data_IF_285749371025
#
_entry.id   IF_285749371025
#
_cell.length_a   1.000
_cell.length_b   1.000
_cell.length_c   1.000
_cell.angle_alpha   90.00
_cell.angle_beta   90.00
_cell.angle_gamma   90.00
#
_symmetry.space_group_name_H-M   'P 1'
#
loop_
_entity.id
_entity.type
_entity.pdbx_description
1 polymer ?
#
# COMPACT_ATOMS: atom_id res chain seq x y z
N UNK A 1 15.14 35.34 0.57
CA UNK A 1 15.52 33.64 0.63
C UNK A 1 14.51 33.61 1.04
N UNK A 2 13.92 32.49 0.39
CA UNK A 2 12.19 31.74 0.71
C UNK A 2 12.74 30.17 1.22
N UNK A 3 12.24 29.99 1.85
CA UNK A 3 11.99 28.46 2.52
C UNK A 3 11.30 27.49 1.26
N UNK A 4 11.68 26.51 0.89
CA UNK A 4 11.12 25.30 0.37
C UNK A 4 11.15 24.10 1.07
N UNK A 5 10.25 23.22 1.07
CA UNK A 5 9.99 22.36 1.29
C UNK A 5 10.56 21.03 0.02
N UNK A 6 11.56 19.81 0.43
CA UNK A 6 11.54 18.89 -0.69
C UNK A 6 10.05 17.83 0.15
N UNK A 7 9.53 17.62 -1.15
CA UNK A 7 8.01 16.35 -1.09
C UNK A 7 8.58 14.90 -1.26
N UNK A 8 8.80 13.79 -0.54
CA UNK A 8 9.34 12.45 -1.10
C UNK A 8 8.64 11.06 -0.87
N UNK A 9 8.34 10.98 -1.96
CA UNK A 9 7.52 9.18 -1.39
C UNK A 9 8.51 8.13 -1.58
N UNK A 10 8.53 7.05 -0.98
CA UNK A 10 8.82 6.02 -1.17
C UNK A 10 8.51 4.78 -1.16
N UNK A 11 7.82 3.86 -2.17
CA UNK A 11 7.43 3.02 -2.37
C UNK A 11 8.25 1.36 -1.85
N UNK A 12 7.09 0.38 -1.60
CA UNK A 12 7.54 -0.94 -2.13
C UNK A 12 7.09 -1.61 -3.52
N UNK A 13 7.30 -1.68 -4.63
CA UNK A 13 7.15 -1.99 -5.62
C UNK A 13 6.56 -3.93 -5.35
N UNK A 14 5.68 -4.31 -6.65
CA UNK A 14 5.24 -5.67 -6.70
C UNK A 14 6.44 -6.71 -6.33
N UNK A 15 7.46 -6.73 -6.83
CA UNK A 15 8.47 -7.35 -6.52
C UNK A 15 9.37 -7.86 -5.17
N UNK A 16 8.30 -6.23 -4.19
CA UNK A 16 9.07 -6.27 -2.56
C UNK A 16 10.36 -5.04 -2.80
N UNK A 17 11.08 -4.33 -3.91
CA UNK A 17 12.09 -3.47 -3.57
C UNK A 17 11.52 -2.48 -3.15
N UNK A 18 12.71 -1.64 -2.62
CA UNK A 18 12.18 -0.30 -2.58
C UNK A 18 12.44 0.65 -3.99
N UNK A 19 11.84 1.57 -4.03
CA UNK A 19 12.24 2.37 -4.90
C UNK A 19 11.48 3.75 -4.72
N UNK A 20 11.95 4.89 -5.12
CA UNK A 20 11.42 6.33 -5.13
C UNK A 20 10.65 6.65 -6.42
N UNK A 21 9.36 7.04 -5.67
CA UNK A 21 8.28 7.07 -6.54
C UNK A 21 8.68 8.37 -6.82
N UNK A 22 8.74 9.91 -6.47
CA UNK A 22 9.19 11.01 -6.79
C UNK A 22 9.49 11.57 -6.06
N UNK A 23 9.95 13.27 -5.96
CA UNK A 23 10.33 14.31 -5.29
C UNK A 23 9.27 15.30 -6.20
N UNK A 24 9.15 16.17 -5.28
CA UNK A 24 9.02 17.88 -5.79
C UNK A 24 9.08 18.80 -4.56
N UNK A 25 8.95 19.82 -5.04
CA UNK A 25 9.53 21.28 -3.95
C UNK A 25 8.64 22.04 -4.43
N UNK A 26 8.21 22.42 -3.08
CA UNK A 26 6.88 23.20 -2.31
C UNK A 26 7.48 24.37 -1.65
N UNK A 27 6.83 25.64 -2.23
CA UNK A 27 7.07 26.92 -0.83
C UNK A 27 6.49 26.69 0.33
N UNK A 28 5.76 25.78 0.75
CA UNK A 28 4.89 25.53 1.77
C UNK A 28 4.05 24.67 1.68
N UNK A 29 4.02 23.45 2.52
CA UNK A 29 3.91 22.32 3.04
C UNK A 29 2.21 22.42 3.31
N UNK A 30 1.13 23.09 2.38
CA UNK A 30 0.14 23.44 2.51
C UNK A 30 -0.29 22.14 1.71
N UNK A 31 -1.72 21.98 1.75
CA UNK A 31 -2.82 20.87 0.98
C UNK A 31 -2.53 20.86 -0.55
N UNK A 32 -2.55 21.94 -0.94
CA UNK A 32 -1.93 21.90 -2.62
C UNK A 32 -0.77 21.46 -2.99
N UNK A 33 -0.02 21.71 -2.38
CA UNK A 33 1.56 21.10 -2.61
C UNK A 33 1.22 19.70 -2.68
N UNK A 34 0.70 19.08 -1.20
CA UNK A 34 0.48 17.33 -1.55
C UNK A 34 -0.50 17.28 -2.58
N UNK A 35 -1.64 17.72 -2.65
CA UNK A 35 -2.22 17.07 -3.40
C UNK A 35 -1.84 17.53 -5.28
N UNK A 36 -1.21 18.13 -5.84
CA UNK A 36 -0.24 18.52 -6.81
C UNK A 36 1.06 17.20 -6.85
N UNK A 37 1.69 16.89 -5.91
CA UNK A 37 2.96 16.07 -5.76
C UNK A 37 2.38 14.79 -6.06
N UNK A 38 1.18 13.97 -5.04
CA UNK A 38 0.23 13.29 -5.10
C UNK A 38 -0.66 12.63 -6.75
N UNK A 39 -0.90 13.70 -7.33
CA UNK A 39 -1.80 13.63 -8.61
C UNK A 39 -0.53 13.45 -9.84
N UNK A 40 0.60 14.02 -9.85
CA UNK A 40 1.59 13.60 -10.34
C UNK A 40 2.27 11.94 -10.17
N UNK A 41 2.10 12.07 -9.16
CA UNK A 41 2.48 10.01 -8.64
C UNK A 41 1.32 9.31 -9.71
N UNK A 42 0.20 9.83 -9.66
CA UNK A 42 -0.98 8.69 -10.12
C UNK A 42 -0.86 9.14 -11.48
N UNK A 43 -1.17 10.29 -12.23
CA UNK A 43 -0.52 10.38 -13.50
C UNK A 43 0.65 9.57 -14.37
N UNK A 44 1.57 9.59 -13.74
CA UNK A 44 2.58 8.54 -13.63
C UNK A 44 2.18 7.28 -14.03
N UNK A 45 1.63 6.97 -13.82
CA UNK A 45 0.54 5.80 -13.16
C UNK A 45 0.99 4.70 -11.94
N UNK A 46 1.36 5.27 -10.97
CA UNK A 46 1.47 5.02 -9.28
C UNK A 46 -0.24 4.51 -9.13
N UNK A 47 -0.38 3.17 -8.96
CA UNK A 47 -1.96 2.69 -8.96
C UNK A 47 -1.55 1.17 -7.54
N UNK A 48 -2.74 1.04 -7.09
CA UNK A 48 -2.73 -0.03 -6.43
C UNK A 48 -2.45 -0.37 -4.92
N UNK A 49 -1.98 1.13 -4.58
CA UNK A 49 -1.75 1.34 -3.30
C UNK A 49 -2.19 0.86 -2.03
N UNK A 50 -1.90 0.16 -1.60
CA UNK A 50 -2.80 -0.65 -0.40
C UNK A 50 -2.27 0.28 1.01
N UNK A 51 -1.10 0.55 1.55
CA UNK A 51 -1.01 1.58 2.90
C UNK A 51 -0.55 2.90 2.18
N UNK A 52 -0.46 3.79 3.13
CA UNK A 52 0.28 4.99 2.93
C UNK A 52 0.63 5.28 3.99
N UNK A 53 1.81 5.05 4.55
CA UNK A 53 2.41 6.21 6.62
C UNK A 53 2.73 7.08 6.26
N UNK A 54 2.02 8.70 6.87
CA UNK A 54 2.82 9.97 6.84
C UNK A 54 2.46 10.74 8.18
N UNK A 55 3.06 11.70 8.74
CA UNK A 55 2.47 12.37 9.27
C UNK A 55 1.10 13.07 9.10
N UNK A 56 0.71 13.09 10.30
CA UNK A 56 -0.93 13.66 10.32
C UNK A 56 -1.33 14.86 10.00
N UNK A 57 -0.22 15.46 8.82
CA UNK A 57 -0.81 16.97 8.40
C UNK A 57 -1.97 17.04 7.77
N UNK A 58 -3.22 17.69 8.10
CA UNK A 58 -4.49 17.54 7.50
C UNK A 58 -4.27 17.81 5.69
N UNK A 59 -4.00 18.57 5.67
CA UNK A 59 -3.69 18.65 4.38
C UNK A 59 -2.62 17.82 3.43
N UNK A 60 -2.44 16.62 3.79
CA UNK A 60 -1.74 15.98 3.27
C UNK A 60 -2.29 14.46 3.15
N UNK A 61 -2.76 14.40 4.54
CA UNK A 61 -4.38 12.85 5.00
C UNK A 61 -5.55 13.22 3.71
N UNK A 62 -5.92 14.55 3.80
CA UNK A 62 -6.66 14.97 2.81
C UNK A 62 -6.06 14.92 0.86
N UNK A 63 -5.09 15.15 0.26
CA UNK A 63 -4.29 14.68 -0.29
C UNK A 63 -4.37 13.38 -0.48
N UNK A 64 -4.50 12.51 -0.03
CA UNK A 64 -4.11 10.60 -0.02
C UNK A 64 -5.36 10.12 -0.76
N UNK A 65 -5.99 10.89 0.60
CA UNK A 65 -7.63 10.16 0.55
C UNK A 65 -8.12 10.52 -1.19
N UNK A 66 -7.80 11.77 -1.46
CA UNK A 66 -8.56 12.29 -2.96
C UNK A 66 -7.44 11.55 -4.20
N UNK A 67 -6.50 10.90 -4.25
CA UNK A 67 -5.73 10.41 -4.99
C UNK A 67 -5.75 9.23 -4.92
N UNK A 68 -5.54 8.26 -3.91
CA UNK A 68 -5.29 6.91 -3.52
C UNK A 68 -6.71 6.44 -3.02
N UNK A 69 -7.95 6.61 -3.75
CA UNK A 69 -8.78 5.57 -3.12
C UNK A 69 -8.59 4.42 -2.90
N UNK A 70 -9.07 3.68 -1.85
CA UNK A 70 -8.82 2.34 -1.36
C UNK A 70 -7.73 2.04 -0.33
N UNK A 71 -6.57 3.08 -0.28
CA UNK A 71 -5.47 2.97 0.37
C UNK A 71 -5.88 3.29 2.04
N UNK A 72 -5.14 2.19 2.64
CA UNK A 72 -5.20 2.31 3.95
C UNK A 72 -4.45 3.71 4.12
N UNK A 73 -4.62 4.31 5.43
CA UNK A 73 -3.32 5.75 5.77
C UNK A 73 -3.26 5.04 7.70
N UNK A 74 -2.11 5.28 7.51
CA UNK A 74 -1.45 4.92 8.92
C UNK A 74 -0.97 6.32 9.34
N UNK A 75 -0.71 6.47 10.43
CA UNK A 75 -0.39 7.90 11.12
C UNK A 75 1.57 7.13 11.70
N UNK A 76 2.21 7.92 10.89
CA UNK A 76 3.72 7.52 11.55
C UNK A 76 3.61 7.75 13.03
N UNK A 77 4.48 6.75 13.49
CA UNK A 77 4.23 6.22 15.09
C UNK A 77 5.41 7.39 15.66
N UNK A 78 6.75 7.84 14.61
CA UNK A 78 7.84 8.18 15.35
C UNK A 78 6.83 10.27 15.55
N UNK A 79 6.75 10.71 14.77
CA UNK A 79 5.90 11.91 14.55
C UNK A 79 4.39 11.94 15.81
N UNK A 80 4.02 10.70 15.83
CA UNK A 80 3.21 10.37 16.89
C UNK A 80 3.46 10.93 17.98
N UNK A 81 4.67 10.16 18.47
CA UNK A 81 5.29 9.90 19.78
C UNK A 81 5.75 11.23 19.92
N UNK A 82 5.89 12.54 18.94
CA UNK A 82 6.51 13.77 19.42
C UNK A 82 5.41 14.45 19.69
N UNK A 83 4.08 13.96 18.70
CA UNK A 83 3.08 14.64 19.11
C UNK A 83 2.28 14.71 20.97
N UNK A 84 2.14 13.11 21.26
CA UNK A 84 1.84 12.53 22.54
C UNK A 84 2.78 13.51 23.62
N UNK A 85 4.15 13.67 23.66
CA UNK A 85 4.87 13.95 23.82
C UNK A 85 4.41 15.40 24.81
N UNK A 86 4.52 16.27 23.59
CA UNK A 86 3.81 17.82 23.63
C UNK A 86 2.87 18.08 24.71
N UNK A 87 1.76 17.04 24.50
CA UNK A 87 0.92 17.20 25.57
C UNK A 87 0.89 16.75 26.29
N UNK A 88 1.59 15.42 26.99
CA UNK A 88 1.86 14.91 27.83
C UNK A 88 2.96 15.55 29.10
N UNK A 89 3.15 15.66 30.74
CA UNK A 89 3.59 16.43 31.43
C UNK A 89 4.83 15.54 32.01
N UNK A 90 5.77 16.29 31.40
CA UNK A 90 7.40 15.72 31.14
C UNK A 90 7.85 14.80 32.23
N UNK A 91 7.11 14.86 33.72
CA UNK A 91 6.84 13.98 34.62
C UNK A 91 6.43 12.59 34.17
N UNK A 92 5.60 12.51 33.83
CA UNK A 92 4.74 11.18 32.81
C UNK A 92 5.33 10.87 32.09
N UNK A 93 6.14 11.37 31.03
CA UNK A 93 6.27 11.01 30.09
C UNK A 93 7.34 9.79 29.77
N UNK A 94 8.50 9.20 30.42
CA UNK A 94 9.03 8.25 30.25
C UNK A 94 7.48 6.99 30.64
N UNK A 95 6.96 7.18 31.50
CA UNK A 95 5.95 5.76 31.32
C UNK A 95 5.06 5.94 30.37
N UNK A 96 4.06 7.29 30.28
CA UNK A 96 3.66 7.06 28.93
C UNK A 96 4.06 6.45 27.68
N UNK A 97 5.55 6.90 27.17
CA UNK A 97 6.02 6.54 26.29
C UNK A 97 6.60 4.89 26.45
N UNK A 98 7.06 4.37 27.40
CA UNK A 98 6.68 2.63 27.70
C UNK A 98 5.78 2.46 27.08
N UNK A 99 4.22 3.03 27.78
CA UNK A 99 3.00 2.35 27.41
C UNK A 99 2.65 2.46 26.19
N UNK A 100 2.67 3.40 25.34
CA UNK A 100 2.76 3.55 23.77
C UNK A 100 3.71 2.56 23.02
N UNK A 101 4.67 2.42 23.46
CA UNK A 101 5.88 1.39 23.24
C UNK A 101 4.97 0.05 23.41
N UNK A 102 4.42 -0.48 23.92
CA UNK A 102 4.14 -1.99 24.58
C UNK A 102 2.82 -2.06 23.45
N UNK A 103 2.08 -1.20 23.00
CA UNK A 103 1.18 -1.86 21.57
C UNK A 103 1.79 -1.98 20.01
N UNK A 104 2.62 -1.75 19.98
CA UNK A 104 3.52 -2.43 19.02
C UNK A 104 4.38 -3.47 18.79
N UNK A 105 4.78 -3.82 20.96
CA UNK A 105 5.16 -5.39 20.79
C UNK A 105 4.12 -6.27 20.52
N UNK A 106 2.69 -6.27 20.93
CA UNK A 106 1.91 -6.94 20.25
C UNK A 106 1.96 -8.24 19.79
N UNK A 107 1.77 -9.54 20.06
CA UNK A 107 1.81 -10.60 19.15
C UNK A 107 0.83 -10.81 18.18
N UNK A 108 -0.76 -10.04 18.32
CA UNK A 108 -1.38 -10.05 17.44
C UNK A 108 -2.59 -9.05 17.33
N UNK A 109 -3.33 -9.01 16.68
CA UNK A 109 -4.13 -7.52 16.76
C UNK A 109 -5.07 -7.97 17.54
N UNK A 110 -5.48 -8.88 17.84
CA UNK A 110 -6.74 -8.66 19.57
C UNK A 110 -5.69 -8.08 20.68
N UNK A 111 -4.51 -8.93 20.80
CA UNK A 111 -3.78 -8.54 22.09
C UNK A 111 -3.26 -6.83 21.83
N UNK A 112 -2.35 -6.57 20.63
CA UNK A 112 -3.09 -4.83 20.26
C UNK A 112 -3.97 -4.27 20.88
N UNK A 113 -5.40 -4.46 20.57
CA UNK A 113 -6.35 -3.93 20.65
C UNK A 113 -6.71 -4.01 22.08
N UNK A 114 -6.56 -5.05 22.60
CA UNK A 114 -6.55 -5.45 24.27
C UNK A 114 -5.52 -4.43 25.04
N UNK A 115 -4.41 -4.20 24.69
CA UNK A 115 -3.49 -3.66 25.04
C UNK A 115 -3.75 -1.59 24.74
N UNK A 116 -4.44 -1.87 23.75
CA UNK A 116 -4.72 -0.23 23.90
C UNK A 116 -5.84 0.30 24.51
N UNK A 117 -6.74 -0.60 25.11
CA UNK A 117 -7.84 -0.71 25.95
C UNK A 117 -7.15 -0.47 27.19
N UNK A 118 -6.17 -1.13 27.54
CA UNK A 118 -5.81 -1.14 29.53
C UNK A 118 -5.19 0.12 29.22
N UNK A 119 -4.22 0.56 28.41
CA UNK A 119 -3.43 1.92 28.03
C UNK A 119 -4.36 3.78 28.34
N UNK A 120 -5.50 3.05 28.10
CA UNK A 120 -6.57 4.07 28.14
C UNK A 120 -7.10 4.36 29.40
N UNK A 121 -7.83 2.90 30.10
CA UNK A 121 -8.50 2.60 31.33
C UNK A 121 -7.26 3.39 32.24
N UNK A 122 -5.62 2.80 31.80
CA UNK A 122 -4.64 3.69 33.15
C UNK A 122 -4.94 4.93 33.20
N UNK A 123 -4.60 5.64 31.61
CA UNK A 123 -4.36 7.08 31.48
C UNK A 123 -5.52 7.53 32.16
N UNK A 124 -6.75 7.55 32.03
CA UNK A 124 -8.11 8.38 31.77
C UNK A 124 -8.15 8.98 33.76
N UNK A 125 -7.88 8.49 34.48
CA UNK A 125 -7.93 9.07 35.25
C UNK A 125 -6.96 10.15 35.68
N UNK A 126 -5.39 10.03 35.64
CA UNK A 126 -4.48 10.78 35.99
C UNK A 126 -4.24 11.78 34.93
N UNK A 127 -4.38 11.45 33.44
CA UNK A 127 -4.23 11.72 32.37
C UNK A 127 -5.45 12.46 31.26
N UNK A 128 -6.46 12.80 31.47
CA UNK A 128 -7.34 12.46 30.58
C UNK A 128 -7.06 13.03 29.20
N UNK A 129 -6.06 14.37 29.31
CA UNK A 129 -5.98 14.38 27.81
C UNK A 129 -5.42 13.54 26.83
N UNK A 130 -4.08 12.82 27.69
CA UNK A 130 -3.02 12.05 26.63
C UNK A 130 -4.00 10.60 26.50
N UNK A 131 -5.29 10.24 27.49
CA UNK A 131 -6.17 9.12 27.15
C UNK A 131 -7.34 9.40 25.86
N UNK A 132 -8.19 11.06 25.91
CA UNK A 132 -8.37 11.23 24.96
C UNK A 132 -7.97 11.41 24.09
N UNK A 133 -6.53 12.04 23.47
CA UNK A 133 -5.86 12.20 22.29
C UNK A 133 -5.40 10.88 21.98
N UNK A 134 -5.00 9.47 22.27
CA UNK A 134 -4.53 8.66 22.19
C UNK A 134 -5.91 8.11 21.40
N UNK A 135 -7.19 8.12 21.82
CA UNK A 135 -7.94 7.26 21.62
C UNK A 135 -8.91 7.91 20.22
N UNK A 136 -8.73 9.20 20.10
CA UNK A 136 -8.68 9.86 18.98
C UNK A 136 -7.92 9.79 17.63
N UNK A 137 -6.72 8.92 17.92
CA UNK A 137 -5.72 8.39 17.17
C UNK A 137 -5.32 7.13 17.06
N UNK A 138 -6.52 6.56 17.79
CA UNK A 138 -6.65 5.05 17.72
C UNK A 138 -6.77 4.28 16.08
N UNK A 139 -7.66 4.61 15.07
CA UNK A 139 -7.87 3.90 14.08
C UNK A 139 -6.80 4.01 12.86
N UNK A 140 -6.24 5.14 13.44
CA UNK A 140 -4.97 5.88 12.35
C UNK A 140 -3.96 5.34 12.77
N UNK A 141 -3.49 4.98 14.05
CA UNK A 141 -2.32 4.46 14.81
C UNK A 141 -2.89 2.91 15.27
N UNK A 142 -3.18 2.26 14.75
CA UNK A 142 -3.52 0.77 14.76
C UNK A 142 -3.80 0.25 13.33
N UNK A 143 -3.80 1.10 12.33
CA UNK A 143 -3.84 0.83 11.05
C UNK A 143 -3.21 -0.28 9.80
N UNK A 144 -2.08 -0.37 10.67
CA UNK A 144 -1.51 -1.87 10.87
C UNK A 144 -1.74 -3.11 10.68
N UNK A 145 -2.74 -3.06 11.55
CA UNK A 145 -3.21 -4.62 12.36
C UNK A 145 -3.81 -4.86 11.07
N UNK A 146 -4.41 -4.26 10.45
CA UNK A 146 -4.89 -5.01 9.13
C UNK A 146 -3.89 -5.49 8.27
N UNK A 147 -2.70 -5.39 8.44
CA UNK A 147 -1.46 -6.02 7.50
C UNK A 147 -1.22 -7.61 8.10
N UNK A 148 -0.62 -8.11 7.49
CA UNK A 148 -0.13 -9.43 8.31
C UNK A 148 1.49 -9.44 9.07
N UNK A 149 1.32 -9.74 10.17
CA UNK A 149 2.20 -9.36 11.46
C UNK A 149 3.57 -9.27 10.49
N UNK A 150 4.27 -10.23 9.86
CA UNK A 150 5.10 -10.52 9.45
C UNK A 150 5.81 -9.23 9.01
N UNK A 151 4.94 -7.57 8.41
CA UNK A 151 5.36 -6.71 8.15
C UNK A 151 5.19 -5.20 8.77
N UNK A 152 4.91 -5.81 9.94
CA UNK A 152 4.08 -5.03 11.10
C UNK A 152 5.57 -4.39 11.36
N UNK A 153 6.48 -4.41 11.56
CA UNK A 153 7.84 -3.43 12.03
C UNK A 153 8.33 -2.59 10.56
N UNK A 154 7.78 -3.16 9.63
CA UNK A 154 8.38 -2.11 8.50
C UNK A 154 7.52 -1.03 8.31
N UNK A 155 5.92 -1.45 8.34
CA UNK A 155 5.51 -0.60 8.56
C UNK A 155 5.29 1.05 9.35
N UNK A 156 5.37 0.61 10.73
CA UNK A 156 5.78 1.55 11.59
C UNK A 156 6.62 2.03 12.24
N UNK A 157 8.34 1.24 11.23
CA UNK A 157 9.83 2.10 11.04
C UNK A 157 9.76 2.99 10.49
N UNK A 158 9.93 4.13 10.72
CA UNK A 158 10.79 5.23 9.98
C UNK A 158 11.84 5.56 9.74
N UNK A 159 12.89 4.28 9.64
CA UNK A 159 14.22 4.80 10.13
C UNK A 159 14.35 4.62 8.47
N UNK A 160 13.64 3.70 7.45
CA UNK A 160 14.08 4.08 6.77
C UNK A 160 14.09 5.37 5.75
N UNK A 161 13.01 6.00 5.86
CA UNK A 161 13.09 7.42 5.57
C UNK A 161 13.80 8.39 6.14
N UNK A 162 14.10 8.30 7.77
CA UNK A 162 15.08 9.25 8.89
C UNK A 162 16.53 9.19 7.86
N UNK A 163 17.01 7.79 7.68
CA UNK A 163 18.12 7.42 6.84
C UNK A 163 18.03 7.86 5.30
N UNK A 164 17.13 8.48 4.74
CA UNK A 164 17.28 9.02 3.10
C UNK A 164 17.14 10.52 3.46
N UNK A 165 16.36 11.25 4.25
CA UNK A 165 16.30 12.45 4.85
C UNK A 165 17.52 12.33 5.22
N UNK A 166 18.36 12.54 6.46
CA UNK A 166 19.60 12.47 7.14
C UNK A 166 20.78 12.28 5.55
N UNK A 167 20.80 11.79 4.77
CA UNK A 167 21.82 11.85 3.17
C UNK A 167 21.37 12.91 2.10
N UNK A 168 20.27 13.32 2.58
CA UNK A 168 19.66 14.44 1.75
C UNK A 168 20.51 15.49 2.31
N UNK A 169 19.90 16.22 3.73
CA UNK A 169 20.53 17.07 4.25
C UNK A 169 22.09 17.05 4.75
N UNK A 170 22.74 15.74 4.15
CA UNK A 170 24.19 15.93 4.34
C UNK A 170 24.55 16.80 3.16
N UNK A 171 24.13 16.37 1.78
CA UNK A 171 24.50 16.88 0.81
C UNK A 171 24.16 18.23 0.17
N UNK A 172 22.90 18.59 0.68
CA UNK A 172 22.04 20.30 0.76
C UNK A 172 23.20 21.38 1.92
N UNK A 173 23.15 20.68 2.82
CA UNK A 173 23.99 21.60 3.78
C UNK A 173 24.88 22.07 3.71
N UNK A 174 25.76 21.34 2.27
CA UNK A 174 27.02 21.31 1.98
C UNK A 174 26.92 23.04 0.81
N UNK A 175 25.50 22.92 0.24
CA UNK A 175 25.54 23.98 -0.67
C UNK A 175 24.85 24.98 0.01
N UNK A 176 24.11 24.99 1.02
CA UNK A 176 23.28 25.71 1.89
C UNK A 176 22.26 26.98 1.26
N UNK A 177 22.52 27.57 -0.30
CA UNK A 177 21.68 28.10 -0.55
C UNK A 177 21.55 27.63 -2.19
N UNK A 178 20.79 27.34 -2.61
CA UNK A 178 20.55 26.74 -4.20
C UNK A 178 20.18 28.29 -5.19
N UNK A 179 20.22 28.05 -6.09
CA UNK A 179 19.61 29.83 -7.03
C UNK A 179 18.24 29.14 -7.20
N UNK A 180 17.88 28.25 -7.86
CA UNK A 180 16.56 27.70 -7.58
C UNK A 180 15.72 26.37 -7.53
N UNK A 181 14.97 26.74 -7.69
CA UNK A 181 14.37 25.01 -7.46
C UNK A 181 14.91 23.81 -8.20
N UNK A 182 15.02 24.26 -9.56
CA UNK A 182 15.69 23.20 -10.25
C UNK A 182 17.09 22.65 -9.98
N UNK A 183 18.17 23.70 -9.49
CA UNK A 183 19.07 23.17 -8.93
C UNK A 183 19.01 21.84 -7.37
N UNK A 184 17.94 22.85 -6.81
CA UNK A 184 17.66 21.81 -5.56
C UNK A 184 17.41 20.55 -6.49
N UNK A 185 16.13 20.19 -6.80
CA UNK A 185 15.54 18.89 -7.65
C UNK A 185 16.84 18.19 -8.31
N UNK A 186 17.84 18.30 -8.79
CA UNK A 186 18.93 17.84 -9.48
C UNK A 186 20.00 17.43 -8.69
N UNK A 187 19.87 18.42 -7.21
CA UNK A 187 21.07 17.16 -6.30
C UNK A 187 20.22 16.73 -5.71
N UNK A 188 19.13 16.79 -4.85
CA UNK A 188 18.35 15.86 -3.77
C UNK A 188 18.42 14.37 -5.40
N UNK A 189 17.36 14.84 -6.74
CA UNK A 189 17.25 13.74 -7.72
C UNK A 189 18.65 12.77 -8.04
N UNK A 190 19.61 13.60 -7.59
CA UNK A 190 20.61 12.71 -7.67
C UNK A 190 21.23 11.71 -6.43
N UNK A 191 20.74 12.05 -5.13
CA UNK A 191 20.90 11.51 -4.34
C UNK A 191 20.14 10.23 -3.90
N UNK A 192 18.41 10.99 -4.74
CA UNK A 192 17.50 9.54 -4.56
C UNK A 192 17.73 8.46 -5.60
N UNK A 193 18.35 8.96 -6.82
CA UNK A 193 18.59 7.83 -8.04
C UNK A 193 19.81 7.07 -7.66
N UNK A 194 20.82 7.55 -6.74
CA UNK A 194 22.00 6.55 -5.92
C UNK A 194 20.95 5.74 -4.85
N UNK A 195 20.05 5.84 -4.20
CA UNK A 195 20.08 5.40 -3.21
C UNK A 195 18.70 4.44 -3.96
N UNK A 196 17.81 4.77 -5.19
CA UNK A 196 17.29 3.89 -5.61
C UNK A 196 17.75 2.84 -6.31
N UNK A 197 19.13 2.97 -6.93
CA UNK A 197 20.09 2.32 -7.45
C UNK A 197 20.28 0.91 -6.33
N UNK A 198 21.43 1.00 -5.39
CA UNK A 198 21.21 0.59 -4.14
C UNK A 198 20.52 -0.17 -4.00
N UNK A 199 18.85 -0.18 -3.65
CA UNK A 199 17.84 -0.91 -3.56
C UNK A 199 17.36 -1.71 -4.11
N UNK A 200 17.94 -1.58 -5.27
CA UNK A 200 17.44 -1.90 -6.62
C UNK A 200 18.66 -3.64 -6.50
N UNK A 201 19.71 -3.42 -6.18
CA UNK A 201 20.63 -4.39 -5.96
C UNK A 201 20.48 -4.79 -4.79
N UNK A 202 19.28 -4.12 -3.73
CA UNK A 202 19.62 -5.06 -2.29
C UNK A 202 18.85 -6.27 -1.99
N UNK A 203 18.57 -6.65 -1.00
CA UNK A 203 17.86 -8.01 -0.52
C UNK A 203 16.70 -7.58 -0.98
N UNK A 204 15.43 -7.86 -1.07
CA UNK A 204 13.57 -7.56 -1.15
C UNK A 204 13.60 -7.17 0.64
N UNK A 205 12.86 -5.98 0.20
CA UNK A 205 12.70 -5.38 1.35
C UNK A 205 11.60 -6.42 1.77
N UNK A 206 10.62 -6.58 1.49
CA UNK A 206 9.11 -7.31 1.54
C UNK A 206 9.39 -8.46 0.96
N UNK A 207 9.06 -9.64 2.01
CA UNK A 207 9.04 -10.97 1.10
C UNK A 207 7.35 -10.95 0.10
N UNK A 208 7.38 -11.95 -1.30
CA UNK A 208 6.63 -12.33 -2.15
C UNK A 208 5.67 -12.68 -1.63
N UNK A 209 5.69 -13.76 -0.61
CA UNK A 209 4.09 -14.41 0.35
C UNK A 209 3.52 -13.40 1.08
N UNK A 210 4.52 -12.46 1.99
CA UNK A 210 3.98 -11.25 2.61
C UNK A 210 2.86 -10.38 1.77
N UNK A 211 3.36 -9.97 0.57
CA UNK A 211 3.20 -9.06 -0.83
C UNK A 211 1.75 -9.76 -0.99
N UNK A 212 1.84 -10.72 -1.26
CA UNK A 212 0.58 -11.34 -1.80
C UNK A 212 -0.23 -11.60 -1.04
N UNK A 213 -0.61 -11.54 0.70
CA UNK A 213 -1.54 -11.43 1.56
C UNK A 213 -1.70 -9.91 1.89
N UNK A 214 -0.52 -9.11 1.94
CA UNK A 214 -1.00 -7.79 1.62
C UNK A 214 -1.79 -7.11 0.42
N UNK A 215 -1.78 -7.89 -0.17
CA UNK A 215 -3.04 -7.28 -1.14
C UNK A 215 -3.95 -7.15 -0.96
N UNK A 216 -4.16 -8.22 -0.24
CA UNK A 216 -5.89 -8.67 -0.68
C UNK A 216 -6.57 -7.96 1.40
N UNK A 217 -6.06 -6.91 1.39
CA UNK A 217 -6.10 -6.31 2.67
C UNK A 217 -7.71 -5.77 2.81
N UNK A 218 -7.62 -5.07 1.78
CA UNK A 218 -8.61 -4.13 1.42
C UNK A 218 -9.71 -4.51 -0.11
N UNK A 219 -9.26 -5.52 -0.45
CA UNK A 219 -10.38 -6.18 -1.51
C UNK A 219 -11.70 -6.68 -0.87
N UNK A 220 -12.35 -6.20 -1.10
CA UNK A 220 -14.05 -6.08 -0.40
C UNK A 220 -14.59 -7.40 -1.53
N UNK A 221 -15.13 -8.39 -1.56
CA UNK A 221 -15.47 -9.12 -2.54
C UNK A 221 -16.73 -8.22 -2.70
N UNK A 222 -16.45 -7.54 -4.33
CA UNK A 222 -17.75 -7.41 -4.65
C UNK A 222 -18.81 -8.54 -5.13
N UNK A 223 -19.78 -8.82 -3.58
CA UNK A 223 -20.97 -9.95 -4.53
C UNK A 223 -21.31 -8.71 -6.07
N UNK A 224 -21.10 -9.63 -6.70
CA UNK A 224 -21.64 -9.74 -8.36
C UNK A 224 -23.09 -9.73 -7.95
N UNK A 225 -24.40 -8.88 -7.69
CA UNK A 225 -25.57 -8.73 -7.74
C UNK A 225 -25.92 -9.34 -8.75
N UNK A 226 -26.54 -10.59 -9.10
CA UNK A 226 -26.98 -10.96 -10.65
C UNK A 226 -28.33 -10.76 -10.67
N UNK A 227 -28.22 -9.49 -11.40
CA UNK A 227 -29.84 -8.77 -11.52
C UNK A 227 -30.16 -10.00 -12.53
N UNK A 228 -31.46 -10.19 -12.02
CA UNK A 228 -32.33 -10.80 -12.80
C UNK A 228 -33.42 -10.28 -13.87
N UNK A 229 -32.36 -10.19 -15.16
CA UNK A 229 -33.26 -9.94 -16.19
C UNK A 229 -34.34 -9.86 -16.79
N UNK A 230 -35.58 -9.53 -16.22
CA UNK A 230 -36.82 -9.89 -16.25
C UNK A 230 -36.86 -10.55 -17.69
N UNK A 231 -37.37 -11.20 -18.44
CA UNK A 231 -37.92 -12.19 -19.26
C UNK A 231 -39.25 -10.87 -19.32
N UNK A 232 -39.12 -9.69 -20.75
CA UNK A 232 -40.00 -9.12 -21.38
C UNK A 232 -39.61 -9.58 -22.19
N UNK A 233 -40.38 -10.62 -22.83
CA UNK A 233 -40.53 -11.32 -24.40
C UNK A 233 -41.12 -12.63 -24.42
N UNK A 234 -42.64 -12.47 -24.96
CA UNK A 234 -43.31 -11.68 -25.77
C UNK A 234 -44.94 -11.36 -25.14
N UNK A 235 -45.54 -10.41 -25.34
CA UNK A 235 -46.72 -10.40 -25.82
C UNK A 235 -47.15 -9.17 -26.72
N UNK A 236 -47.62 -9.87 -28.03
CA UNK A 236 -48.02 -9.31 -29.22
C UNK A 236 -48.96 -10.25 -29.89
N UNK A 237 -50.17 -9.64 -29.40
CA UNK A 237 -51.59 -9.75 -30.23
C UNK A 237 -51.67 -10.94 -30.91
N UNK A 238 -52.82 -11.75 -31.35
CA UNK A 238 -54.12 -12.69 -31.95
C UNK A 238 -53.23 -13.23 -33.74
N UNK A 239 -54.19 -13.84 -33.89
CA UNK A 239 -55.21 -15.30 -34.10
C UNK A 239 -54.35 -16.58 -34.03
N UNK A 240 -55.69 -17.36 -34.00
CA UNK A 240 -56.37 -18.19 -34.36
C UNK A 240 -56.81 -19.53 -33.72
N UNK A 241 -57.93 -20.38 -33.53
CA UNK A 241 -58.71 -21.39 -33.70
C UNK A 241 -58.12 -22.51 -32.60
N UNK A 242 -59.04 -23.02 -31.89
CA UNK A 242 -59.89 -24.57 -31.44
C UNK A 242 -58.76 -25.59 -31.03
N UNK A 243 -59.57 -26.05 -29.40
CA UNK A 243 -59.68 -27.04 -29.28
C UNK A 243 -58.43 -28.35 -28.58
N UNK A 244 -59.21 -28.37 -27.75
CA UNK A 244 -58.99 -30.25 -27.07
C UNK A 244 -57.68 -30.49 -26.11
N UNK A 245 -57.49 -30.76 -25.09
CA UNK A 245 -57.72 -32.03 -24.26
C UNK A 245 -56.85 -32.44 -23.68
N UNK A 246 -56.92 -32.30 -22.30
CA UNK A 246 -56.18 -33.92 -21.17
C UNK A 246 -54.94 -33.80 -21.06
N UNK A 247 -54.76 -33.67 -19.51
CA UNK A 247 -54.19 -34.85 -18.40
C UNK A 247 -52.77 -35.38 -18.49
N UNK A 248 -52.50 -35.70 -18.09
CA UNK A 248 -51.37 -36.70 -17.64
C UNK A 248 -50.54 -36.27 -16.47
N UNK A 249 -50.19 -37.14 -15.47
CA UNK A 249 -49.10 -37.16 -14.03
C UNK A 249 -50.30 -38.08 -13.65
N UNK A 250 -49.07 -39.25 -12.74
CA UNK A 250 -47.84 -39.19 -11.79
C UNK A 250 -46.86 -40.01 -11.74
N UNK A 251 -46.03 -39.92 -10.93
CA UNK A 251 -45.38 -41.28 -10.13
C UNK A 251 -44.67 -42.09 -10.42
N UNK A 252 -43.42 -42.85 -9.55
CA UNK A 252 -43.34 -42.13 -8.18
C UNK A 252 -42.39 -43.27 -8.23
N UNK A 253 -41.24 -43.63 -7.32
CA UNK A 253 -40.47 -44.72 -6.40
C UNK A 253 -39.14 -45.52 -7.53
N UNK A 254 -38.30 -46.19 -6.60
CA UNK A 254 -37.38 -46.43 -5.66
C UNK A 254 -36.63 -47.10 -5.82
N UNK A 255 -35.56 -46.92 -4.68
CA UNK A 255 -34.73 -48.45 -4.48
C UNK A 255 -33.74 -48.96 -5.62
N UNK A 256 -32.33 -49.40 -5.27
CA UNK A 256 -31.35 -49.77 -3.40
C UNK A 256 -30.38 -49.98 -4.09
N UNK A 257 -29.11 -49.39 -3.13
CA UNK A 257 -28.05 -50.41 -2.30
C UNK A 257 -26.90 -51.11 -3.46
N UNK A 258 -25.72 -50.89 -2.58
CA UNK A 258 -24.55 -51.74 -2.39
C UNK A 258 -23.32 -52.35 -3.28
N UNK A 259 -22.03 -51.80 -2.80
CA UNK A 259 -21.25 -53.05 -2.96
C UNK A 259 -19.97 -52.29 -3.61
N UNK A 260 -18.94 -52.27 -2.37
CA UNK A 260 -17.57 -52.06 -3.12
C UNK A 260 -16.51 -53.76 -2.14
N UNK A 261 -15.83 -53.88 -1.86
CA UNK A 261 -14.65 -52.99 -2.70
C UNK A 261 -13.44 -54.28 -2.96
N UNK A 262 -12.14 -54.31 -3.91
CA UNK A 262 -11.13 -54.89 -3.89
C UNK A 262 -9.78 -54.36 -4.65
N UNK A 263 -8.94 -54.18 -3.50
CA UNK A 263 -7.26 -54.59 -4.16
C UNK A 263 -6.32 -54.13 -5.70
N UNK A 264 -5.35 -53.38 -5.19
CA UNK A 264 -3.99 -54.24 -5.76
C UNK A 264 -2.98 -53.60 -6.64
N UNK A 265 -1.96 -53.40 -6.73
CA UNK A 265 -0.68 -53.19 -7.63
C UNK A 265 -0.12 -51.97 -7.57
N UNK A 266 1.08 -51.30 -7.02
CA UNK A 266 2.01 -51.90 -6.95
C UNK A 266 2.82 -51.27 -8.51
N UNK A 267 4.08 -50.35 -8.49
CA UNK A 267 5.00 -49.85 -9.47
C UNK A 267 5.01 -49.79 -10.54
N UNK A 268 5.65 -48.53 -11.20
CA UNK A 268 6.65 -48.09 -12.37
C UNK A 268 6.69 -46.55 -12.06
N UNK A 269 8.19 -46.36 -11.81
CA UNK A 269 9.08 -45.25 -12.56
C UNK A 269 9.52 -45.48 -13.44
N UNK A 270 9.55 -44.94 -14.40
CA UNK A 270 10.90 -44.10 -14.77
C UNK A 270 10.87 -42.63 -15.17
N UNK A 271 12.24 -42.17 -15.42
CA UNK A 271 12.58 -40.86 -15.40
C UNK A 271 11.79 -40.01 -16.66
N UNK A 272 11.69 -38.73 -16.90
CA UNK A 272 12.15 -37.70 -17.98
C UNK A 272 12.43 -36.64 -17.75
N UNK A 273 13.48 -35.99 -18.32
CA UNK A 273 14.00 -34.54 -18.03
C UNK A 273 13.50 -33.16 -19.14
N UNK A 274 13.48 -32.14 -18.40
CA UNK A 274 13.78 -31.20 -19.15
C UNK A 274 12.65 -30.81 -20.15
N UNK A 275 11.93 -29.78 -19.81
CA UNK A 275 11.24 -28.40 -20.38
C UNK A 275 10.37 -27.40 -20.01
N UNK A 276 10.48 -26.59 -19.29
CA UNK A 276 9.46 -25.25 -18.97
C UNK A 276 9.90 -24.34 -19.83
N UNK A 277 8.89 -23.66 -20.33
CA UNK A 277 9.22 -22.55 -21.51
C UNK A 277 9.31 -21.74 -20.93
N UNK A 278 10.71 -20.71 -21.35
CA UNK A 278 11.43 -19.64 -21.12
C UNK A 278 10.28 -18.50 -21.85
N UNK A 279 9.87 -17.29 -20.62
CA UNK A 279 8.86 -16.43 -21.11
C UNK A 279 9.75 -15.28 -22.36
N UNK A 280 9.51 -14.59 -23.16
CA UNK A 280 10.09 -14.08 -24.49
C UNK A 280 10.95 -12.54 -23.80
N UNK A 281 12.76 -12.94 -23.77
CA UNK A 281 13.16 -11.70 -23.39
C UNK A 281 13.26 -10.44 -24.29
N UNK A 282 13.46 -9.32 -24.18
CA UNK A 282 13.31 -8.34 -24.38
C UNK A 282 14.74 -7.96 -25.32
N UNK A 283 14.53 -7.68 -26.58
CA UNK A 283 15.46 -7.97 -27.34
C UNK A 283 16.01 -6.30 -27.39
N UNK A 284 17.71 -6.18 -26.87
CA UNK A 284 18.13 -5.02 -27.19
C UNK A 284 19.22 -5.22 -28.47
N UNK A 285 18.46 -4.11 -28.90
CA UNK A 285 19.42 -4.23 -30.76
C UNK A 285 20.65 -2.65 -31.03
N UNK A 286 21.73 -3.43 -30.82
CA UNK A 286 23.02 -2.56 -31.08
C UNK A 286 22.57 -2.37 -32.48
N UNK A 287 22.78 -0.83 -32.53
CA UNK A 287 22.95 -0.31 -33.87
C UNK A 287 23.12 1.68 -34.18
N UNK A 288 23.99 1.67 -34.24
CA UNK A 288 24.87 2.78 -34.47
C UNK A 288 24.99 4.17 -34.27
N UNK A 289 25.39 4.82 -34.61
CA UNK A 289 26.40 6.42 -34.50
C UNK A 289 26.23 7.65 -35.17
N UNK A 290 26.08 8.58 -34.28
CA UNK A 290 26.15 10.19 -34.90
C UNK A 290 25.12 10.98 -35.44
N UNK A 291 25.50 12.50 -34.92
CA UNK A 291 25.05 12.79 -34.01
C UNK A 291 24.10 14.10 -34.29
N UNK A 292 23.10 15.17 -33.56
CA UNK A 292 22.95 16.74 -33.81
C UNK A 292 21.49 16.74 -33.02
N UNK A 293 21.85 17.69 -31.86
CA UNK A 293 20.78 18.64 -31.55
C UNK A 293 19.50 18.05 -31.59
N UNK A 294 18.58 17.86 -30.12
CA UNK A 294 17.04 17.47 -30.19
C UNK A 294 16.89 17.35 -28.79
N UNK A 295 16.26 18.18 -28.10
CA UNK A 295 16.08 18.08 -26.63
C UNK A 295 14.93 16.90 -26.79
N UNK A 296 15.31 15.75 -26.52
CA UNK A 296 14.03 14.26 -27.06
C UNK A 296 13.54 14.54 -25.31
N UNK A 297 11.74 14.40 -25.39
CA UNK A 297 11.60 14.32 -23.78
C UNK A 297 12.19 12.29 -23.00
N UNK A 298 12.70 12.52 -21.63
CA UNK A 298 12.67 11.10 -21.32
C UNK A 298 11.55 10.72 -21.55
N UNK A 299 11.19 9.84 -21.88
CA UNK A 299 9.99 9.01 -22.23
C UNK A 299 10.40 8.04 -21.12
N UNK A 300 9.70 8.41 -19.68
CA UNK A 300 10.17 6.97 -18.37
C UNK A 300 8.60 6.26 -18.93
N UNK A 301 9.45 5.15 -19.71
CA UNK A 301 8.60 3.79 -19.59
C UNK A 301 8.07 3.84 -18.39
N UNK A 302 6.64 4.14 -17.89
CA UNK A 302 6.02 4.03 -16.63
C UNK A 302 5.25 2.62 -16.48
N UNK A 303 6.42 1.48 -16.09
CA UNK A 303 6.02 0.26 -15.64
C UNK A 303 5.00 0.53 -14.74
N UNK A 304 3.63 -0.68 -15.10
CA UNK A 304 2.40 -0.79 -13.76
C UNK A 304 3.22 -0.83 -12.37
N UNK A 305 3.42 0.36 -11.54
CA UNK A 305 3.79 0.06 -10.50
C UNK A 305 2.94 -0.09 -9.54
N UNK A 306 2.44 -1.74 -8.94
CA UNK A 306 1.41 -2.30 -8.53
C UNK A 306 2.26 -2.06 -6.69
N UNK A 307 1.98 -0.57 -5.88
CA UNK A 307 2.88 -0.61 -5.08
C UNK A 307 2.32 -1.14 -3.65
N UNK A 308 2.72 -1.80 -3.03
CA UNK A 308 2.40 -2.29 -1.74
C UNK A 308 3.31 -1.24 -0.94
N UNK A 309 2.52 -0.49 -0.16
CA UNK A 309 3.19 0.40 0.95
C UNK A 309 3.96 1.48 0.52
N UNK A 310 3.19 2.85 0.70
CA UNK A 310 4.31 4.02 0.88
C UNK A 310 4.47 4.46 1.61
N UNK A 311 5.83 5.24 1.75
CA UNK A 311 6.05 5.84 3.16
C UNK A 311 6.32 7.69 2.38
N UNK A 312 5.86 8.73 3.12
CA UNK A 312 5.89 9.80 2.40
C UNK A 312 7.05 10.68 3.85
N UNK A 313 7.15 11.81 3.11
CA UNK A 313 7.89 12.44 4.23
C UNK A 313 8.05 14.20 3.58
N UNK A 314 8.94 14.98 4.52
CA UNK A 314 9.01 15.94 3.47
C UNK A 314 10.73 16.35 4.54
N UNK A 315 11.50 17.03 3.63
CA UNK A 315 12.83 17.84 4.23
C UNK A 315 13.19 18.65 3.96
#
# INVERSE_FOLDING_TARGET
MVNVHALIAVGVNAEGYREILGIDVTTAEDGAGWLTFWRSLTARGLSGVKLVTSDAHAGLVAAIGATLPGATWQRCRTHYTTNLMAITPKASWPWVCTLLHSVFDQPDTESVAAQYDRIIDALSDQLPKVADHLEAARPDLLAFTGFPKQIWSQIWSNNPQERLNKEIRRRTDVVGIFPDRDALIRLVGAVLAEQHDEWAESRRYLGLDVLSKSRTVNDTPTEQEATPAALHRLNHHHEESHDDAVHYVPGLDRHRTHGGPDAGGVQGLPSDATSTPLSPGCRTSEGSKLPGTGQEPFEVAACPVEVGAVQVGSV
#
